data_IF_947864647969
#
_entry.id   IF_947864647969
#
_cell.length_a   1.000
_cell.length_b   1.000
_cell.length_c   1.000
_cell.angle_alpha   90.00
_cell.angle_beta   90.00
_cell.angle_gamma   90.00
#
_symmetry.space_group_name_H-M   'P 1'
#
loop_
_entity.id
_entity.type
_entity.pdbx_description
1 polymer ?
#
# COMPACT_ATOMS: atom_id res chain seq x y z
N UNK A 1 17.40 -10.54 -6.19
CA UNK A 1 17.60 -9.81 -5.52
C UNK A 1 16.80 -10.12 -4.34
N UNK A 2 15.89 -10.50 -3.84
CA UNK A 2 15.32 -11.51 -2.53
C UNK A 2 16.45 -11.48 -1.98
N UNK A 3 17.56 -12.38 -2.54
CA UNK A 3 18.87 -13.32 -1.68
C UNK A 3 19.22 -11.61 -1.30
N UNK A 4 19.94 -10.90 -1.36
CA UNK A 4 20.66 -9.83 -1.07
C UNK A 4 19.76 -9.47 0.14
N UNK A 5 18.48 -9.08 -0.30
CA UNK A 5 17.63 -8.45 0.71
C UNK A 5 17.56 -9.45 1.98
N UNK A 6 17.33 -10.61 1.98
CA UNK A 6 17.44 -11.50 3.20
C UNK A 6 19.21 -11.89 3.81
N UNK A 7 19.61 -11.20 3.13
CA UNK A 7 21.58 -11.31 3.51
C UNK A 7 21.80 -10.23 4.15
N UNK A 8 21.28 -8.98 3.74
CA UNK A 8 21.64 -7.98 4.40
C UNK A 8 20.80 -7.27 5.74
N UNK A 9 19.94 -8.38 6.24
CA UNK A 9 19.31 -8.21 7.25
C UNK A 9 18.13 -7.85 7.42
N UNK A 10 18.30 -6.72 6.17
CA UNK A 10 17.14 -5.09 6.28
C UNK A 10 15.97 -5.65 6.61
N UNK A 11 15.10 -6.73 6.32
CA UNK A 11 13.95 -6.68 7.30
C UNK A 11 13.99 -6.96 8.63
N UNK A 12 15.00 -7.51 9.44
CA UNK A 12 15.08 -7.61 10.91
C UNK A 12 15.41 -6.11 11.48
N UNK A 13 16.24 -5.46 10.82
CA UNK A 13 16.41 -3.92 11.45
C UNK A 13 14.71 -3.68 11.12
N UNK A 14 13.79 -3.62 10.18
CA UNK A 14 12.90 -2.61 10.00
C UNK A 14 11.69 -3.50 11.37
N UNK A 15 11.84 -4.62 11.24
CA UNK A 15 10.93 -5.33 12.47
C UNK A 15 11.70 -4.72 13.78
N UNK A 16 12.79 -4.71 14.44
CA UNK A 16 13.31 -4.21 15.27
C UNK A 16 13.36 -2.73 15.87
N UNK A 17 13.16 -2.24 14.45
CA UNK A 17 12.21 -0.58 14.69
C UNK A 17 11.21 -0.21 15.08
N UNK A 18 10.12 -1.30 14.21
CA UNK A 18 8.70 -1.54 14.38
C UNK A 18 8.64 -1.74 15.86
N UNK A 19 8.95 -2.75 16.50
CA UNK A 19 9.02 -3.12 17.57
C UNK A 19 9.24 -2.30 18.60
N UNK A 20 10.55 -1.68 18.52
CA UNK A 20 10.89 0.04 19.24
C UNK A 20 9.99 0.88 19.79
N UNK A 21 9.20 0.74 18.56
CA UNK A 21 7.84 2.17 18.85
C UNK A 21 6.62 1.37 18.95
N UNK A 22 6.61 -0.14 19.79
CA UNK A 22 5.74 -0.49 20.98
C UNK A 22 4.35 -0.46 20.26
N UNK A 23 4.12 -0.09 18.38
CA UNK A 23 3.13 0.06 18.13
C UNK A 23 2.07 -1.10 18.20
N UNK A 24 0.53 -0.94 18.02
CA UNK A 24 -0.27 -1.83 18.30
C UNK A 24 -0.55 -2.21 16.69
N UNK A 25 -0.99 -3.55 16.28
CA UNK A 25 -1.53 -3.95 15.39
C UNK A 25 -1.95 -3.36 14.20
N UNK A 26 -2.99 -1.84 14.52
CA UNK A 26 -3.28 -0.87 13.85
C UNK A 26 -2.43 -0.12 13.73
N UNK A 27 -1.81 0.42 14.96
CA UNK A 27 -0.16 0.88 14.56
C UNK A 27 0.37 0.99 12.92
N UNK A 28 0.68 -0.48 13.45
CA UNK A 28 1.38 -0.84 12.37
C UNK A 28 1.47 -0.84 10.74
N UNK A 29 -0.57 -1.09 11.15
CA UNK A 29 -0.66 -0.94 9.15
C UNK A 29 -0.98 0.36 9.08
N UNK A 30 -1.46 1.13 9.94
CA UNK A 30 -1.39 2.78 9.38
C UNK A 30 0.19 3.45 9.02
N UNK A 31 1.10 2.96 9.59
CA UNK A 31 2.50 2.85 9.33
C UNK A 31 2.85 2.55 7.85
N UNK A 32 2.58 1.56 7.50
CA UNK A 32 2.71 0.89 6.46
C UNK A 32 2.23 1.46 5.31
N UNK A 33 0.75 1.57 5.66
CA UNK A 33 -0.42 2.45 4.85
C UNK A 33 -0.08 4.07 4.36
N UNK A 34 0.93 4.31 5.02
CA UNK A 34 1.54 6.04 4.67
C UNK A 34 2.67 5.58 3.82
N UNK A 35 3.80 4.68 4.24
CA UNK A 35 4.94 4.60 3.56
C UNK A 35 4.07 3.86 1.92
N UNK A 36 3.23 3.18 1.91
CA UNK A 36 2.96 2.52 0.57
C UNK A 36 2.31 3.54 0.06
N UNK A 37 1.43 4.91 0.50
CA UNK A 37 0.86 5.73 0.02
C UNK A 37 2.07 6.92 -0.90
N UNK A 38 3.41 7.32 0.04
CA UNK A 38 4.23 8.43 -0.28
C UNK A 38 4.99 7.27 -1.72
N UNK A 39 5.26 6.40 -1.63
CA UNK A 39 6.32 5.57 -2.24
C UNK A 39 5.67 5.07 -3.70
N UNK A 40 4.17 4.57 -3.41
CA UNK A 40 3.14 4.59 -4.79
C UNK A 40 3.03 6.16 -5.67
N UNK A 41 3.20 7.43 -5.13
CA UNK A 41 3.39 8.57 -6.13
C UNK A 41 4.39 8.04 -6.63
N UNK A 42 6.00 7.94 -6.05
CA UNK A 42 7.04 7.75 -6.96
C UNK A 42 7.64 7.11 -7.67
N UNK A 43 6.73 5.58 -7.47
CA UNK A 43 7.33 4.19 -8.17
C UNK A 43 6.37 3.66 -8.60
N UNK A 44 6.29 2.28 -9.48
CA UNK A 44 5.43 1.50 -10.78
C UNK A 44 5.20 0.63 -9.22
N UNK A 45 3.72 0.57 -9.66
CA UNK A 45 3.33 -0.54 -8.23
C UNK A 45 3.92 -2.28 -7.92
N UNK A 46 4.41 -2.72 -9.40
CA UNK A 46 4.71 -3.77 -9.31
C UNK A 46 5.99 -3.80 -8.54
N UNK A 47 7.04 -2.70 -9.41
CA UNK A 47 8.25 -2.48 -8.18
C UNK A 47 7.84 -2.17 -7.22
N UNK A 48 6.97 -1.79 -6.42
CA UNK A 48 7.28 -1.35 -5.22
C UNK A 48 6.22 -2.56 -4.34
N UNK A 49 5.70 -3.44 -5.38
CA UNK A 49 5.29 -4.46 -4.76
C UNK A 49 6.74 -6.03 -4.12
N UNK A 50 7.17 -5.63 -5.25
CA UNK A 50 8.22 -6.89 -5.22
C UNK A 50 9.28 -6.42 -4.37
N UNK A 51 9.89 -5.10 -3.76
CA UNK A 51 10.75 -4.11 -3.39
C UNK A 51 10.16 -5.04 -2.10
N UNK A 52 8.99 -4.23 -1.57
CA UNK A 52 8.33 -3.84 -0.25
C UNK A 52 7.50 -5.27 0.77
N UNK A 53 6.75 -6.08 -0.02
CA UNK A 53 6.36 -7.08 0.94
C UNK A 53 7.28 -7.93 1.34
N UNK A 54 8.73 -8.34 0.84
CA UNK A 54 9.65 -9.12 1.51
C UNK A 54 9.77 -8.70 2.71
N UNK A 55 10.08 -6.94 2.81
CA UNK A 55 10.67 -6.41 3.79
C UNK A 55 9.56 -6.40 4.92
N UNK A 56 8.39 -6.10 4.42
CA UNK A 56 7.35 -6.02 5.78
C UNK A 56 6.80 -7.13 6.47
N UNK A 57 6.49 -8.52 5.44
CA UNK A 57 6.39 -9.52 5.54
C UNK A 57 6.41 -10.10 7.22
N UNK A 58 7.68 -10.17 7.82
CA UNK A 58 8.08 -10.62 8.86
C UNK A 58 7.53 -9.89 9.98
N UNK A 59 6.86 -8.35 9.68
CA UNK A 59 6.45 -7.72 10.39
C UNK A 59 5.38 -7.87 11.13
N UNK A 60 4.23 -8.23 9.26
CA UNK A 60 2.84 -7.94 9.57
C UNK A 60 2.88 -9.98 10.50
N UNK A 61 3.65 -10.52 10.08
CA UNK A 61 3.65 -12.05 10.38
C UNK A 61 3.29 -11.90 12.55
N UNK A 62 4.40 -11.02 12.50
CA UNK A 62 5.42 -11.35 14.15
C UNK A 62 3.87 -10.25 14.97
N UNK A 63 3.03 -9.33 14.07
CA UNK A 63 1.88 -8.31 14.59
C UNK A 63 0.87 -9.75 14.28
N UNK A 64 1.11 -10.70 14.35
CA UNK A 64 -0.14 -11.65 13.91
C UNK A 64 -1.62 -11.14 12.81
N UNK A 65 -0.82 -10.61 11.99
CA UNK A 65 -1.49 -10.07 10.80
C UNK A 65 -2.13 -11.09 10.10
N UNK A 66 -3.21 -11.16 9.34
CA UNK A 66 -3.10 -12.54 8.30
C UNK A 66 -1.97 -12.09 6.87
N UNK A 67 -1.50 -13.01 6.54
CA UNK A 67 -1.02 -12.05 4.98
C UNK A 67 -1.75 -12.43 3.79
N UNK A 68 -2.95 -13.61 3.39
CA UNK A 68 -3.52 -12.83 2.49
C UNK A 68 -4.26 -11.47 2.61
N UNK A 69 -4.65 -10.86 3.98
CA UNK A 69 -5.82 -9.72 3.84
C UNK A 69 -4.42 -8.37 3.80
N UNK A 70 -3.35 -9.10 4.01
CA UNK A 70 -2.33 -8.10 3.74
C UNK A 70 -2.12 -8.14 2.36
N UNK A 71 -2.06 -8.67 2.16
CA UNK A 71 -1.68 -8.57 0.18
C UNK A 71 -2.62 -8.06 -0.22
N UNK A 72 -4.01 -8.12 -0.43
CA UNK A 72 -4.97 -7.60 -0.60
C UNK A 72 -5.26 -5.70 0.05
N UNK A 73 -4.47 -5.61 0.62
CA UNK A 73 -4.68 -4.59 1.52
C UNK A 73 -3.16 -3.50 1.06
N UNK A 74 -2.00 -4.28 0.43
CA UNK A 74 -1.07 -3.63 -0.26
C UNK A 74 -1.39 -3.27 -1.32
N UNK A 75 -1.91 -4.28 -2.18
CA UNK A 75 -2.42 -3.89 -3.60
C UNK A 75 -3.58 -2.62 -3.39
N UNK A 76 -4.43 -2.55 -2.66
CA UNK A 76 -5.53 -1.53 -2.96
C UNK A 76 -4.42 0.36 -2.05
N UNK A 77 -3.89 -0.34 -1.12
CA UNK A 77 -3.08 1.37 -0.93
C UNK A 77 -2.01 1.63 -1.71
N UNK A 78 -1.54 0.29 -2.62
CA UNK A 78 -0.80 0.66 -3.79
C UNK A 78 -0.86 1.69 -4.86
N UNK A 79 -2.06 1.08 -5.22
CA UNK A 79 -3.59 1.94 -6.20
C UNK A 79 -3.64 3.22 -5.70
N UNK A 80 -3.56 3.76 -4.41
CA UNK A 80 -4.34 4.19 -3.78
C UNK A 80 -3.35 5.50 -3.75
N UNK A 81 -1.97 5.10 -3.97
CA UNK A 81 -0.88 6.31 -3.93
C UNK A 81 -0.57 6.36 -5.35
N UNK A 82 -0.73 5.32 -6.38
CA UNK A 82 -0.61 5.76 -7.88
C UNK A 82 -1.83 7.26 -8.22
N UNK A 83 -2.71 7.32 -7.31
CA UNK A 83 -3.55 8.11 -7.98
C UNK A 83 -3.88 9.56 -6.88
N UNK A 84 -2.68 9.60 -5.91
CA UNK A 84 -2.38 10.76 -4.78
C UNK A 84 -1.72 11.30 -5.34
N UNK A 85 -1.99 12.59 -5.23
CA UNK A 85 -1.13 13.91 -5.10
C UNK A 85 0.48 13.45 -4.25
N UNK A 86 0.93 14.04 -5.01
CA UNK A 86 1.55 15.38 -5.32
C UNK A 86 1.98 14.95 -6.85
N UNK A 87 2.49 13.41 -6.97
CA UNK A 87 2.79 13.28 -8.29
C UNK A 87 1.85 12.28 -8.50
N UNK A 88 1.15 11.40 -8.40
CA UNK A 88 0.52 10.65 -9.08
C UNK A 88 0.84 9.84 -10.34
N UNK A 89 1.43 8.95 -10.43
CA UNK A 89 1.85 8.32 -12.06
C UNK A 89 0.81 8.07 -12.97
N UNK A 90 -0.04 8.02 -12.74
CA UNK A 90 -1.60 7.40 -13.16
C UNK A 90 -1.77 9.20 -13.83
N UNK A 91 -1.89 9.65 -13.40
CA UNK A 91 -2.37 10.93 -13.45
C UNK A 91 -1.27 11.92 -14.87
N UNK A 92 0.07 11.55 -14.79
CA UNK A 92 0.79 11.81 -15.96
C UNK A 92 0.88 11.26 -17.07
N UNK A 93 0.21 9.65 -16.87
CA UNK A 93 -0.37 8.58 -17.81
C UNK A 93 -1.56 9.61 -18.74
N UNK A 94 -2.47 9.83 -17.93
CA UNK A 94 -3.77 10.61 -18.45
C UNK A 94 -3.16 12.09 -19.23
N UNK A 95 -2.14 12.97 -18.98
CA UNK A 95 -2.07 13.78 -19.09
C UNK A 95 -1.10 13.86 -20.67
N UNK A 96 -0.64 12.75 -20.35
CA UNK A 96 -0.20 12.60 -21.71
C UNK A 96 -0.99 11.92 -22.98
N UNK A 97 -2.39 11.70 -22.84
CA UNK A 97 -3.07 11.20 -23.67
C UNK A 97 -4.21 12.54 -23.89
N UNK A 98 -4.43 13.01 -23.05
CA UNK A 98 -5.03 14.64 -22.95
C UNK A 98 -4.21 15.76 -22.98
N UNK A 99 -3.21 15.71 -24.23
CA UNK A 99 -2.15 16.69 -23.99
C UNK A 99 -3.00 18.50 -23.50
N UNK A 100 -4.04 18.44 -24.32
CA UNK A 100 -5.05 20.05 -24.31
C UNK A 100 -5.36 20.77 -22.75
N UNK A 101 -5.72 19.21 -21.67
CA UNK A 101 -6.13 19.34 -20.67
C UNK A 101 -5.67 19.97 -19.43
N UNK A 102 -4.92 21.07 -18.92
CA UNK A 102 -4.90 21.66 -17.90
C UNK A 102 -4.51 20.19 -16.57
N UNK A 103 -3.38 19.71 -16.16
CA UNK A 103 -2.66 18.89 -15.02
C UNK A 103 -3.66 18.79 -13.61
N UNK A 104 -3.99 20.22 -13.42
CA UNK A 104 -5.32 20.78 -12.54
C UNK A 104 -6.28 20.06 -12.38
N UNK A 105 -7.01 20.18 -13.67
CA UNK A 105 -8.18 19.58 -13.94
C UNK A 105 -8.31 18.07 -13.73
N UNK A 106 -7.25 17.44 -14.84
CA UNK A 106 -7.59 15.71 -14.35
C UNK A 106 -7.52 15.86 -12.98
N UNK A 107 -6.62 16.46 -12.13
CA UNK A 107 -6.30 16.11 -10.71
C UNK A 107 -7.79 16.37 -10.27
N UNK A 108 -8.47 17.58 -10.53
CA UNK A 108 -9.66 17.68 -9.36
C UNK A 108 -10.76 16.77 -9.77
N UNK A 109 -10.68 15.83 -10.83
CA UNK A 109 -11.42 15.09 -11.72
C UNK A 109 -10.95 13.49 -11.06
N UNK A 110 -10.22 13.30 -10.51
CA UNK A 110 -10.20 12.67 -10.02
C UNK A 110 -10.08 12.44 -7.95
N UNK A 111 -10.46 13.40 -7.17
CA UNK A 111 -10.77 13.58 -6.09
C UNK A 111 -11.20 13.01 -5.41
N UNK A 112 -12.67 12.44 -6.65
CA UNK A 112 -13.96 11.76 -6.18
C UNK A 112 -13.77 10.18 -5.47
N UNK A 113 -12.61 10.19 -6.63
CA UNK A 113 -12.36 8.11 -6.66
C UNK A 113 -11.22 8.32 -5.52
N UNK A 114 -10.43 9.26 -5.28
CA UNK A 114 -9.19 9.29 -3.81
C UNK A 114 -10.44 9.55 -2.92
N UNK A 115 -11.63 9.87 -2.65
CA UNK A 115 -12.51 9.91 -1.35
C UNK A 115 -12.61 8.37 -1.19
N UNK A 116 -13.47 7.84 -2.19
CA UNK A 116 -14.11 6.69 -2.42
C UNK A 116 -12.66 5.21 -2.16
N UNK A 117 -11.86 5.47 -2.46
CA UNK A 117 -10.71 4.33 -2.23
C UNK A 117 -10.17 4.50 -0.88
N UNK A 118 -10.01 5.79 -0.57
CA UNK A 118 -9.69 5.98 1.35
C UNK A 118 -10.88 5.20 2.29
N UNK A 119 -12.38 5.60 1.35
CA UNK A 119 -13.10 4.34 2.39
C UNK A 119 -13.01 3.20 2.11
N UNK A 120 -12.53 2.96 0.92
CA UNK A 120 -12.20 1.23 0.84
C UNK A 120 -11.28 0.58 1.59
N UNK A 121 -10.28 1.49 1.56
CA UNK A 121 -9.12 0.84 3.00
C UNK A 121 -9.66 1.37 4.22
N UNK A 122 -10.18 2.51 4.69
CA UNK A 122 -10.95 1.99 6.11
C UNK A 122 -11.69 0.96 5.94
N UNK A 123 -12.80 0.77 5.25
CA UNK A 123 -13.36 -0.49 5.51
C UNK A 123 -12.61 -2.07 5.31
N UNK A 124 -11.69 -1.87 4.59
CA UNK A 124 -11.09 -3.31 4.90
C UNK A 124 -10.25 -2.91 6.13
N UNK A 125 -9.19 -2.35 6.60
CA UNK A 125 -9.06 -2.39 7.71
C UNK A 125 -9.79 -2.40 9.18
N UNK A 126 -11.13 -1.87 8.84
CA UNK A 126 -12.29 -1.96 10.25
C UNK A 126 -12.78 -3.54 10.27
N UNK A 127 -12.88 -3.96 8.72
CA UNK A 127 -13.87 -5.13 8.41
C UNK A 127 -13.09 -6.08 8.30
N UNK A 128 -12.07 -6.78 8.09
CA UNK A 128 -10.51 -7.57 7.77
C UNK A 128 -11.84 -8.73 6.92
N UNK A 129 -12.77 -9.07 7.42
CA UNK A 129 -13.59 -10.43 7.24
C UNK A 129 -14.17 -10.43 5.67
N UNK A 130 -13.97 -9.02 4.97
CA UNK A 130 -14.86 -8.30 3.88
C UNK A 130 -13.64 -9.26 3.06
N UNK A 131 -12.09 -9.28 3.28
CA UNK A 131 -11.41 -9.44 2.62
C UNK A 131 -10.93 -11.42 2.73
N UNK A 132 -11.43 -11.49 3.63
CA UNK A 132 -11.00 -13.05 4.15
C UNK A 132 -11.94 -14.03 3.76
N UNK A 133 -13.38 -13.50 3.76
CA UNK A 133 -14.16 -14.35 3.54
C UNK A 133 -14.62 -15.11 2.21
N UNK A 134 -13.62 -14.73 0.94
CA UNK A 134 -14.12 -15.33 -0.29
C UNK A 134 -13.02 -16.43 0.31
N UNK A 135 -11.53 -16.47 0.88
CA UNK A 135 -10.53 -17.53 0.76
C UNK A 135 -11.11 -18.11 1.72
N UNK A 136 -11.89 -17.83 2.83
CA UNK A 136 -12.24 -19.39 4.07
C UNK A 136 -13.36 -20.13 3.35
N UNK A 137 -13.81 -19.55 2.08
CA UNK A 137 -15.03 -20.76 1.62
C UNK A 137 -14.11 -21.42 0.47
N UNK A 138 -12.84 -21.45 0.00
CA UNK A 138 -11.88 -22.23 -0.77
C UNK A 138 -11.25 -22.97 0.14
N UNK A 139 -11.29 -23.34 1.68
CA UNK A 139 -10.78 -24.27 2.23
C UNK A 139 -11.29 -25.36 2.99
#
# INVERSE_FOLDING_TARGET
FNFLITVTQMPFTVVDFIDSLALTPLGIILVICAIYIVLGTLMDSLAMLFLTIPVFYPVIVDAGIDPVWFGIFAVIVVELGLVSPPVGMNLFVIKGVMQSTPLKTIWFGTVPFLFADMIRVALIIIFPAICLYLPSLMN
#
